data_IF_050090227665
#
_entry.id   IF_050090227665
#
_cell.length_a   1.000
_cell.length_b   1.000
_cell.length_c   1.000
_cell.angle_alpha   90.00
_cell.angle_beta   90.00
_cell.angle_gamma   90.00
#
_symmetry.space_group_name_H-M   'P 1'
#
loop_
_entity.id
_entity.type
_entity.pdbx_description
1 polymer ?
#
# COMPACT_ATOMS: atom_id res chain seq x y z
N UNK A 1 -3.62 15.14 15.28
CA UNK A 1 -1.20 15.23 15.45
C UNK A 1 -1.92 13.59 15.26
N UNK A 2 -0.25 12.47 14.27
CA UNK A 2 -0.18 11.45 14.72
C UNK A 2 0.60 11.31 15.84
N UNK A 3 1.25 9.89 16.58
CA UNK A 3 1.93 9.55 17.23
C UNK A 3 2.02 8.04 17.49
N UNK A 4 3.13 7.67 17.80
CA UNK A 4 3.73 6.40 17.87
C UNK A 4 2.84 5.69 18.72
N UNK A 5 2.32 4.72 19.00
CA UNK A 5 1.01 4.26 20.19
C UNK A 5 1.53 2.89 20.82
N UNK A 6 2.11 1.60 19.81
CA UNK A 6 2.77 0.38 19.89
C UNK A 6 4.06 0.26 19.27
N UNK A 7 4.95 -0.42 19.53
CA UNK A 7 5.86 -0.83 18.87
C UNK A 7 6.49 -2.58 18.80
N UNK A 8 5.72 -3.22 18.40
CA UNK A 8 6.04 -4.79 18.18
C UNK A 8 7.33 -5.47 17.41
N UNK A 9 8.35 -6.35 18.23
CA UNK A 9 9.31 -6.42 17.56
C UNK A 9 9.50 -8.36 17.86
N UNK A 10 9.20 -8.83 16.55
CA UNK A 10 9.33 -10.35 16.90
C UNK A 10 10.55 -10.59 16.03
N UNK A 11 11.58 -11.20 16.87
CA UNK A 11 12.98 -11.97 16.32
C UNK A 11 13.66 -10.74 16.04
N UNK A 12 13.62 -9.72 16.80
CA UNK A 12 14.50 -8.53 16.33
C UNK A 12 15.71 -8.60 17.51
N UNK A 13 16.89 -8.76 17.08
CA UNK A 13 18.04 -8.89 18.27
C UNK A 13 18.08 -9.93 19.01
N UNK A 14 17.92 -9.58 20.39
CA UNK A 14 17.60 -10.23 21.61
C UNK A 14 16.00 -10.44 21.80
N UNK A 15 14.85 -9.19 21.03
CA UNK A 15 13.94 -9.90 21.39
C UNK A 15 13.44 -10.64 20.29
N UNK A 16 12.90 -11.69 21.28
CA UNK A 16 11.66 -12.64 20.81
C UNK A 16 10.47 -12.54 20.11
N UNK A 17 9.68 -11.94 21.45
CA UNK A 17 8.43 -11.17 20.74
C UNK A 17 7.97 -10.23 21.97
N UNK A 18 8.38 -8.84 21.41
CA UNK A 18 7.69 -7.66 22.17
C UNK A 18 7.15 -6.69 22.05
N UNK A 19 6.22 -6.51 22.69
CA UNK A 19 5.46 -4.94 22.48
C UNK A 19 5.21 -3.45 23.61
N UNK A 20 6.20 -2.82 22.84
CA UNK A 20 6.10 -1.82 24.30
C UNK A 20 5.17 -0.84 23.28
N UNK A 21 4.61 -0.21 24.72
CA UNK A 21 3.31 1.04 24.51
C UNK A 21 4.05 2.25 24.90
N UNK A 22 3.71 2.95 24.09
CA UNK A 22 4.01 4.70 24.10
C UNK A 22 2.84 5.37 24.45
N UNK A 23 3.26 6.92 24.70
CA UNK A 23 2.41 8.21 24.85
C UNK A 23 2.72 8.96 23.97
N UNK A 24 2.22 9.97 24.19
CA UNK A 24 2.41 11.00 23.38
C UNK A 24 4.07 11.79 23.62
N UNK A 25 4.38 11.28 24.83
CA UNK A 25 5.74 11.62 25.14
C UNK A 25 6.06 10.42 26.01
N UNK A 26 7.27 10.11 25.78
CA UNK A 26 7.28 8.25 26.39
C UNK A 26 9.10 8.69 26.78
N UNK A 27 9.42 8.55 27.97
CA UNK A 27 11.23 8.08 28.19
C UNK A 27 11.44 6.75 28.17
N UNK A 28 12.30 6.36 27.36
CA UNK A 28 13.16 5.12 27.84
C UNK A 28 14.38 5.18 28.34
N UNK A 29 13.91 4.51 29.51
CA UNK A 29 15.36 3.92 30.67
C UNK A 29 15.82 2.94 31.07
N UNK A 30 17.02 2.27 31.52
CA UNK A 30 17.17 1.38 31.78
C UNK A 30 18.87 0.98 31.67
N UNK A 31 19.16 0.13 32.37
CA UNK A 31 20.52 -0.35 32.48
C UNK A 31 20.82 -0.35 31.14
N UNK A 32 22.54 -0.38 31.24
CA UNK A 32 23.13 -0.56 29.69
C UNK A 32 22.86 -1.86 29.20
N UNK A 33 22.68 -2.13 27.82
CA UNK A 33 22.48 -3.27 27.63
C UNK A 33 21.20 -3.63 27.35
N UNK A 34 20.08 -3.02 28.31
CA UNK A 34 18.67 -3.08 28.18
C UNK A 34 17.98 -3.19 27.19
N UNK A 35 18.24 -2.94 26.26
CA UNK A 35 18.09 -2.84 24.67
C UNK A 35 17.52 -1.15 23.99
N UNK A 36 17.42 -0.21 25.03
CA UNK A 36 17.17 1.08 24.34
C UNK A 36 17.55 1.74 23.02
N UNK A 37 18.94 0.89 22.74
CA UNK A 37 19.15 1.58 21.46
C UNK A 37 18.79 0.47 20.65
N UNK A 38 18.41 -0.51 20.92
CA UNK A 38 18.28 -1.97 19.62
C UNK A 38 16.65 -1.20 19.52
N UNK A 39 15.89 -0.63 20.22
CA UNK A 39 14.40 0.05 20.04
C UNK A 39 14.60 0.99 18.98
N UNK A 40 15.44 1.62 18.92
CA UNK A 40 15.82 3.01 18.36
C UNK A 40 16.40 2.58 17.42
N UNK A 41 17.37 1.26 16.80
CA UNK A 41 17.89 0.48 15.97
C UNK A 41 16.25 0.27 15.08
N UNK A 42 15.42 -0.09 15.51
CA UNK A 42 14.43 -1.17 14.73
C UNK A 42 13.44 0.19 14.21
N UNK A 43 13.07 1.15 15.24
CA UNK A 43 12.74 2.75 14.51
C UNK A 43 13.69 3.60 13.28
N UNK A 44 14.83 3.13 13.39
CA UNK A 44 15.70 3.60 11.95
C UNK A 44 15.07 2.45 11.06
N UNK A 45 14.71 1.41 11.24
CA UNK A 45 15.01 0.23 10.00
C UNK A 45 13.48 0.62 9.91
N UNK A 46 12.93 0.87 10.30
CA UNK A 46 10.93 0.92 9.97
C UNK A 46 10.86 2.21 9.43
N UNK A 47 11.56 3.28 9.88
CA UNK A 47 10.95 4.38 9.43
C UNK A 47 11.66 5.13 7.91
N UNK A 48 12.97 4.83 8.13
CA UNK A 48 14.01 5.23 7.29
C UNK A 48 14.01 4.41 5.80
N UNK A 49 13.99 3.15 6.35
CA UNK A 49 13.96 2.19 5.14
C UNK A 49 15.14 2.17 4.26
N UNK A 50 16.29 2.69 4.41
CA UNK A 50 17.30 2.87 3.68
C UNK A 50 18.76 2.57 4.53
N UNK A 51 19.30 1.05 4.33
CA UNK A 51 19.79 0.83 5.17
C UNK A 51 21.62 1.65 4.92
N UNK A 52 21.55 2.83 3.53
CA UNK A 52 22.52 3.36 3.34
C UNK A 52 22.78 4.64 4.47
N UNK A 53 21.94 4.89 5.05
CA UNK A 53 21.82 5.74 6.09
C UNK A 53 21.30 5.47 7.61
N UNK A 54 20.82 4.13 7.87
CA UNK A 54 21.13 3.69 8.88
C UNK A 54 22.35 3.53 9.73
N UNK A 55 22.31 4.45 10.75
CA UNK A 55 23.19 3.97 11.56
C UNK A 55 23.19 3.38 13.10
N UNK A 56 23.45 1.98 12.92
CA UNK A 56 23.55 1.18 14.14
C UNK A 56 24.38 1.72 15.24
N UNK A 57 23.58 2.33 16.23
CA UNK A 57 24.19 2.31 17.73
C UNK A 57 25.85 3.09 17.33
N UNK A 58 25.50 4.57 17.20
CA UNK A 58 27.25 4.77 17.27
C UNK A 58 27.82 4.96 18.56
N UNK A 59 27.19 5.02 19.37
CA UNK A 59 27.96 4.69 20.81
C UNK A 59 28.71 3.18 21.34
N UNK A 60 28.93 2.92 20.79
CA UNK A 60 29.13 1.27 21.33
C UNK A 60 30.78 1.72 20.30
N UNK A 61 31.90 1.45 21.19
CA UNK A 61 33.24 1.75 21.03
C UNK A 61 33.79 0.29 20.28
N UNK A 62 33.16 -0.49 20.14
CA UNK A 62 32.91 -1.81 19.40
C UNK A 62 33.40 -1.52 17.94
N UNK A 63 34.46 -1.83 17.69
CA UNK A 63 35.32 -1.97 16.18
C UNK A 63 34.00 -2.91 15.26
N UNK A 64 33.70 -3.59 15.91
CA UNK A 64 33.07 -4.39 15.21
C UNK A 64 31.38 -3.85 14.56
N UNK A 65 31.20 -3.08 13.14
CA UNK A 65 30.12 -2.74 12.35
C UNK A 65 29.31 -3.46 12.75
N UNK A 66 28.59 -3.24 13.47
CA UNK A 66 26.96 -4.12 13.21
C UNK A 66 26.37 -3.67 11.62
N UNK A 67 25.80 -5.05 11.12
CA UNK A 67 25.15 -4.93 10.05
C UNK A 67 24.16 -5.46 10.58
N UNK A 68 23.05 -5.25 9.83
CA UNK A 68 21.31 -5.70 9.53
C UNK A 68 21.69 -7.07 9.58
N UNK A 69 22.24 -7.68 9.58
CA UNK A 69 22.44 -9.11 9.62
C UNK A 69 22.55 -9.40 10.80
N UNK A 70 23.72 -8.98 11.54
CA UNK A 70 24.16 -9.12 12.90
C UNK A 70 22.84 -8.61 14.08
N UNK A 71 22.00 -7.74 13.82
CA UNK A 71 20.72 -7.55 14.44
C UNK A 71 19.51 -8.84 13.82
N UNK A 72 19.54 -8.92 13.18
CA UNK A 72 18.29 -10.47 12.73
C UNK A 72 19.05 -11.91 13.05
N UNK A 73 19.88 -12.27 13.06
CA UNK A 73 21.04 -12.75 14.10
C UNK A 73 20.67 -12.63 15.80
N UNK A 74 20.73 -11.79 16.29
CA UNK A 74 20.86 -11.48 17.43
C UNK A 74 22.38 -11.54 18.12
N UNK A 75 23.39 -10.79 17.42
CA UNK A 75 24.80 -11.13 17.75
C UNK A 75 24.68 -10.68 19.00
N UNK A 76 25.53 -12.23 20.27
CA UNK A 76 26.14 -11.35 21.40
C UNK A 76 27.25 -11.68 22.22
N UNK A 77 28.14 -10.41 21.78
CA UNK A 77 29.49 -10.55 22.58
C UNK A 77 30.37 -10.10 21.30
N UNK A 78 31.33 -10.49 21.30
CA UNK A 78 32.79 -9.81 19.97
C UNK A 78 32.76 -11.08 19.41
N UNK A 79 32.54 -12.54 19.84
CA UNK A 79 32.62 -13.47 19.19
C UNK A 79 31.59 -13.81 17.79
N UNK A 80 32.36 -14.06 16.62
CA UNK A 80 31.56 -14.67 15.44
C UNK A 80 30.64 -15.77 15.61
N UNK A 81 30.47 -16.63 16.25
CA UNK A 81 29.48 -17.46 17.24
C UNK A 81 28.57 -17.70 17.75
N UNK A 82 28.35 -16.57 18.47
CA UNK A 82 27.33 -16.44 19.27
C UNK A 82 26.02 -15.39 18.69
N UNK A 83 25.17 -16.70 17.70
CA UNK A 83 24.10 -15.37 17.61
C UNK A 83 22.77 -16.25 18.23
N UNK A 84 21.60 -15.47 18.90
CA UNK A 84 21.08 -16.22 19.57
C UNK A 84 19.14 -17.02 18.75
N UNK A 85 19.54 -16.80 16.84
CA UNK A 85 18.91 -17.18 16.36
C UNK A 85 20.00 -17.80 14.98
N UNK A 86 19.67 -18.87 14.70
CA UNK A 86 20.15 -19.86 13.72
C UNK A 86 19.02 -20.62 12.62
N UNK A 87 19.60 -20.86 11.65
CA UNK A 87 18.86 -21.26 10.33
C UNK A 87 17.67 -20.50 9.54
N UNK A 88 16.96 -20.62 9.04
CA UNK A 88 15.98 -19.37 8.21
C UNK A 88 14.91 -19.16 9.49
N UNK A 89 14.75 -18.06 9.26
CA UNK A 89 13.34 -17.15 10.64
C UNK A 89 12.97 -16.13 9.83
N UNK A 90 11.82 -15.47 10.49
CA UNK A 90 11.25 -14.37 9.97
C UNK A 90 11.70 -13.12 11.18
N UNK A 91 11.58 -12.46 10.85
CA UNK A 91 11.05 -10.93 11.39
C UNK A 91 10.17 -10.01 11.56
N UNK A 92 9.69 -9.41 12.63
CA UNK A 92 9.12 -8.47 12.45
C UNK A 92 9.27 -6.86 13.18
N UNK A 93 9.53 -5.75 12.83
CA UNK A 93 9.14 -5.02 13.39
C UNK A 93 7.87 -4.15 12.88
N UNK A 94 7.01 -3.65 13.80
CA UNK A 94 5.88 -3.11 13.29
C UNK A 94 5.49 -1.93 14.14
N UNK A 95 4.79 -0.76 13.64
CA UNK A 95 4.27 0.40 14.53
C UNK A 95 3.02 0.61 14.07
N UNK A 96 2.07 0.72 15.42
CA UNK A 96 0.94 1.14 15.67
C UNK A 96 0.84 2.64 15.69
N UNK A 97 0.84 4.21 14.48
CA UNK A 97 0.66 5.45 14.39
C UNK A 97 -1.30 5.11 15.21
N UNK A 98 -1.38 6.20 16.23
CA UNK A 98 -3.15 7.13 16.45
C UNK A 98 -2.63 8.16 15.54
N UNK A 99 -3.92 8.61 14.82
CA UNK A 99 -4.13 9.55 14.31
C UNK A 99 -5.22 10.48 15.00
N UNK A 100 -4.90 11.62 15.68
CA UNK A 100 -6.26 11.89 17.47
C UNK A 100 -6.99 12.32 15.94
N UNK A 101 -6.96 13.29 14.77
CA UNK A 101 -7.52 13.95 14.12
C UNK A 101 -9.33 13.26 13.21
N UNK A 102 -8.49 11.88 13.18
CA UNK A 102 -9.30 10.98 12.61
C UNK A 102 -9.61 10.04 13.34
N UNK A 103 -9.40 10.06 14.95
CA UNK A 103 -9.59 8.70 15.48
C UNK A 103 -8.94 7.31 14.73
N UNK A 104 -8.04 7.27 13.81
CA UNK A 104 -8.36 6.03 13.51
C UNK A 104 -6.40 5.61 13.79
N UNK A 105 -6.64 4.41 13.96
CA UNK A 105 -5.18 3.57 13.76
C UNK A 105 -4.59 3.58 12.61
N UNK A 106 -3.32 3.41 12.38
CA UNK A 106 -2.73 2.47 10.78
C UNK A 106 -1.13 1.68 11.80
N UNK A 107 -1.26 0.73 11.28
CA UNK A 107 0.15 -0.22 11.28
C UNK A 107 0.85 0.00 9.68
N UNK A 108 2.55 0.54 10.29
CA UNK A 108 3.53 0.66 9.47
C UNK A 108 4.40 -0.29 9.93
N UNK A 109 4.90 -1.07 9.17
CA UNK A 109 5.78 -2.43 9.68
C UNK A 109 6.96 -3.01 8.43
N UNK A 110 7.96 -3.81 8.86
CA UNK A 110 8.79 -4.32 7.65
C UNK A 110 8.68 -5.96 8.13
N UNK A 111 8.56 -7.07 7.78
CA UNK A 111 8.81 -8.12 7.04
C UNK A 111 10.08 -8.66 6.98
N UNK A 112 10.90 -9.42 7.07
CA UNK A 112 12.05 -10.04 7.05
C UNK A 112 12.28 -11.39 7.01
N UNK A 113 12.40 -11.95 5.81
CA UNK A 113 12.75 -13.50 6.11
C UNK A 113 14.39 -13.94 6.00
N UNK A 114 14.92 -14.26 6.81
CA UNK A 114 16.46 -14.39 6.50
C UNK A 114 16.37 -16.18 6.48
N UNK A 115 17.75 -16.31 5.71
CA UNK A 115 18.01 -17.52 5.21
C UNK A 115 19.30 -17.75 5.84
N UNK A 116 19.92 -19.53 5.49
CA UNK A 116 20.75 -20.02 6.43
C UNK A 116 22.22 -19.33 5.65
N UNK A 117 21.87 -18.90 4.41
CA UNK A 117 23.15 -17.93 3.97
C UNK A 117 23.62 -16.62 4.22
N UNK A 118 22.89 -16.73 5.18
CA UNK A 118 22.74 -15.15 5.58
C UNK A 118 22.32 -13.97 4.92
N UNK A 119 21.87 -14.15 3.57
CA UNK A 119 20.97 -13.82 2.90
C UNK A 119 19.73 -13.31 3.36
N UNK A 120 18.86 -12.07 3.16
CA UNK A 120 17.45 -11.72 3.75
C UNK A 120 16.58 -11.07 2.51
N UNK A 121 15.36 -11.18 2.61
CA UNK A 121 14.61 -10.33 2.00
C UNK A 121 13.62 -9.59 2.54
N UNK A 122 13.32 -8.28 2.46
CA UNK A 122 12.41 -7.48 3.30
C UNK A 122 11.13 -6.95 2.43
N UNK A 123 10.46 -7.01 2.96
CA UNK A 123 9.23 -6.06 2.63
C UNK A 123 8.31 -5.10 3.52
N UNK A 124 8.40 -4.14 3.05
CA UNK A 124 7.62 -3.24 3.85
C UNK A 124 6.30 -2.47 3.75
N UNK A 125 5.14 -2.77 4.71
CA UNK A 125 3.66 -2.45 4.60
C UNK A 125 3.34 -1.03 5.51
N UNK A 126 2.01 -0.46 5.15
CA UNK A 126 1.65 -0.19 5.67
C UNK A 126 0.05 -0.19 5.39
N UNK A 127 -0.67 -0.36 6.18
CA UNK A 127 -2.27 -0.54 7.04
C UNK A 127 -3.12 0.07 7.11
N UNK A 128 -3.92 0.91 6.55
CA UNK A 128 -4.46 2.01 7.11
C UNK A 128 -5.91 1.45 7.83
N UNK A 129 -6.16 2.38 8.77
CA UNK A 129 -7.40 1.83 9.41
C UNK A 129 -7.24 0.39 9.86
N UNK A 130 -6.17 0.29 10.89
CA UNK A 130 -5.79 -1.38 11.18
C UNK A 130 -4.93 -0.70 13.05
N UNK A 131 -5.12 -1.73 13.57
CA UNK A 131 -4.04 -2.12 14.70
C UNK A 131 -3.83 -2.93 14.93
N UNK A 132 -2.17 -3.02 15.82
CA UNK A 132 -1.13 -3.79 15.80
C UNK A 132 -2.30 -5.03 16.06
N UNK A 133 -3.06 -5.31 16.88
CA UNK A 133 -3.34 -6.58 17.81
C UNK A 133 -4.94 -7.19 16.76
N UNK A 134 -4.65 -6.56 15.51
CA UNK A 134 -5.55 -7.19 14.63
C UNK A 134 -5.01 -7.64 13.94
N UNK A 135 -3.54 -7.84 13.48
CA UNK A 135 -2.63 -8.49 12.68
C UNK A 135 -2.18 -9.91 13.49
N UNK A 136 -1.90 -10.42 12.78
CA UNK A 136 -1.70 -12.04 12.71
C UNK A 136 -0.43 -12.47 12.06
N UNK A 137 0.50 -12.02 13.21
CA UNK A 137 1.61 -12.92 12.58
C UNK A 137 2.41 -14.54 13.20
N UNK A 138 1.12 -15.26 13.44
CA UNK A 138 1.17 -16.59 14.26
C UNK A 138 0.39 -17.73 13.34
N UNK A 139 1.43 -18.70 12.27
CA UNK A 139 0.44 -19.63 11.86
C UNK A 139 -0.77 -20.28 13.20
N UNK A 140 -1.67 -21.07 12.31
CA UNK A 140 -2.21 -22.21 13.88
C UNK A 140 -1.19 -23.02 14.09
N UNK A 141 -0.76 -23.56 13.51
CA UNK A 141 0.97 -24.60 13.60
C UNK A 141 1.74 -24.14 14.51
N UNK A 142 1.60 -22.72 15.22
CA UNK A 142 2.45 -22.27 16.34
C UNK A 142 4.00 -21.60 15.58
N UNK A 143 4.22 -21.27 14.03
CA UNK A 143 5.06 -21.13 13.28
C UNK A 143 4.74 -19.36 13.22
N UNK A 144 5.47 -18.50 13.26
CA UNK A 144 5.80 -17.28 12.18
C UNK A 144 5.28 -17.20 10.89
N UNK A 145 4.23 -16.75 10.42
CA UNK A 145 3.73 -16.46 9.06
C UNK A 145 5.49 -15.66 8.13
N UNK A 146 5.88 -16.59 6.89
CA UNK A 146 6.79 -15.61 6.29
C UNK A 146 6.32 -14.32 5.60
N UNK A 147 7.27 -13.50 4.72
CA UNK A 147 6.84 -12.58 4.16
C UNK A 147 5.78 -12.84 3.01
N UNK A 148 5.66 -13.96 2.45
CA UNK A 148 4.82 -13.86 1.31
C UNK A 148 3.43 -14.48 2.18
N UNK A 149 3.35 -15.48 2.86
CA UNK A 149 2.00 -15.23 3.77
C UNK A 149 2.12 -14.35 4.58
N UNK A 150 2.28 -13.71 5.64
CA UNK A 150 1.78 -12.45 5.77
C UNK A 150 1.10 -11.37 4.69
N UNK A 151 1.75 -11.23 3.44
CA UNK A 151 1.28 -10.50 2.90
C UNK A 151 -0.41 -11.00 2.03
N UNK A 152 -0.05 -12.21 2.01
CA UNK A 152 -1.47 -13.12 1.41
C UNK A 152 -2.90 -12.99 2.40
N UNK A 153 -2.14 -12.87 3.84
CA UNK A 153 -2.99 -12.60 4.55
C UNK A 153 -3.94 -11.33 5.07
N UNK A 154 -2.80 -10.01 4.58
CA UNK A 154 -3.42 -8.55 5.23
C UNK A 154 -3.55 -7.85 3.47
N UNK A 155 -3.36 -8.41 2.55
CA UNK A 155 -3.04 -7.79 1.35
C UNK A 155 -4.54 -7.70 0.92
N UNK A 156 -5.32 -9.66 1.03
CA UNK A 156 -6.32 -9.69 0.70
C UNK A 156 -7.79 -8.73 1.88
N UNK A 157 -7.17 -7.53 2.62
CA UNK A 157 -8.66 -7.36 3.38
C UNK A 157 -10.01 -7.34 2.63
N UNK A 158 -10.92 -8.22 3.46
CA UNK A 158 -12.19 -8.32 2.73
C UNK A 158 -12.68 -7.27 1.95
N UNK A 159 -13.41 -7.92 1.12
CA UNK A 159 -14.23 -7.12 0.36
C UNK A 159 -15.54 -6.34 0.96
N UNK A 160 -15.17 -5.19 1.07
CA UNK A 160 -16.18 -4.22 1.19
C UNK A 160 -15.36 -3.15 2.65
N UNK A 161 -14.14 -3.73 2.90
CA UNK A 161 -13.56 -2.43 3.88
C UNK A 161 -12.71 -1.50 3.05
N UNK A 162 -13.00 -0.56 2.95
CA UNK A 162 -11.80 0.60 2.88
C UNK A 162 -10.40 0.63 3.48
N UNK A 163 -9.91 -0.55 3.91
CA UNK A 163 -8.85 -0.56 4.13
C UNK A 163 -7.41 -0.88 2.93
N UNK A 164 -6.59 0.44 2.83
CA UNK A 164 -5.96 0.48 1.64
C UNK A 164 -4.80 -0.29 1.98
N UNK A 165 -3.98 -1.60 1.81
CA UNK A 165 -3.22 -2.20 1.87
C UNK A 165 -1.98 -2.26 1.25
N UNK A 166 -1.13 -1.55 1.88
CA UNK A 166 0.13 -1.24 0.97
C UNK A 166 1.39 -2.36 1.07
N UNK A 167 1.79 -2.83 -0.21
CA UNK A 167 3.40 -3.46 0.66
C UNK A 167 3.98 -3.47 -0.66
N UNK A 168 5.22 -3.37 0.11
CA UNK A 168 6.64 -2.91 -1.24
C UNK A 168 8.08 -2.79 -1.07
N UNK A 169 8.73 -3.59 -1.94
CA UNK A 169 10.32 -3.58 -1.62
C UNK A 169 10.71 -2.87 -2.55
N UNK A 170 10.36 -2.11 -2.70
CA UNK A 170 11.10 -0.66 -3.77
C UNK A 170 11.02 0.64 -1.93
N UNK A 171 12.52 0.54 -1.36
CA UNK A 171 12.23 1.35 -0.58
C UNK A 171 11.58 3.34 -0.08
N UNK A 172 11.83 3.56 -1.70
CA UNK A 172 11.64 4.93 -2.21
C UNK A 172 10.32 5.37 -2.13
N UNK A 173 9.42 4.13 -2.66
CA UNK A 173 7.85 4.05 -2.62
C UNK A 173 7.40 4.10 -1.40
N UNK A 174 7.93 3.15 -0.30
CA UNK A 174 7.54 3.14 0.76
C UNK A 174 7.63 4.24 1.03
N UNK A 175 8.75 5.14 1.15
CA UNK A 175 9.29 6.19 2.46
C UNK A 175 8.14 6.91 1.67
N UNK A 176 7.99 7.55 0.29
CA UNK A 176 6.40 8.47 -0.21
C UNK A 176 5.36 8.05 0.61
N UNK A 177 4.99 6.99 0.60
CA UNK A 177 3.70 6.21 1.35
C UNK A 177 3.76 6.56 2.74
N UNK A 178 4.81 6.55 3.47
CA UNK A 178 5.00 7.10 4.58
C UNK A 178 4.98 7.73 4.76
N UNK A 179 5.49 9.15 4.35
CA UNK A 179 5.33 10.40 4.43
C UNK A 179 3.74 10.94 4.38
N UNK A 180 3.36 10.66 3.20
CA UNK A 180 1.66 11.08 2.45
C UNK A 180 0.98 10.32 3.76
N UNK A 181 1.13 9.19 4.92
CA UNK A 181 0.27 8.60 5.70
C UNK A 181 0.64 9.74 7.29
N UNK A 182 2.09 9.51 7.27
CA UNK A 182 2.48 10.68 8.33
C UNK A 182 1.91 12.00 8.03
N UNK A 183 1.49 12.49 7.22
CA UNK A 183 0.83 14.01 6.89
C UNK A 183 1.24 14.53 6.18
N UNK A 184 2.37 14.07 5.18
CA UNK A 184 2.56 14.86 3.96
C UNK A 184 3.53 15.21 4.14
N UNK A 185 4.61 14.63 5.19
CA UNK A 185 5.61 15.27 5.35
C UNK A 185 6.57 15.12 4.11
N UNK A 186 7.78 16.37 4.02
CA UNK A 186 8.99 16.49 3.24
C UNK A 186 9.60 15.47 3.56
N UNK A 187 10.63 14.72 2.35
CA UNK A 187 11.94 14.27 2.78
C UNK A 187 12.62 14.57 3.80
N UNK A 188 12.72 15.87 4.05
CA UNK A 188 13.75 15.80 5.25
C UNK A 188 13.49 15.59 6.14
N UNK A 189 12.29 14.72 6.89
CA UNK A 189 12.18 13.90 7.59
C UNK A 189 12.85 13.26 8.54
N UNK A 190 13.15 12.30 7.34
CA UNK A 190 14.42 11.29 7.24
C UNK A 190 15.77 11.80 8.03
N UNK A 191 16.18 13.02 7.62
CA UNK A 191 17.44 13.73 7.75
C UNK A 191 17.24 14.27 9.26
N UNK A 192 16.09 14.93 9.68
CA UNK A 192 15.77 15.43 10.94
C UNK A 192 15.99 14.29 12.12
N UNK A 193 15.04 12.89 11.55
CA UNK A 193 15.25 11.85 12.37
C UNK A 193 16.51 11.30 12.67
N UNK A 194 17.22 11.28 11.88
CA UNK A 194 18.63 10.42 11.89
C UNK A 194 19.50 11.37 12.86
N UNK A 195 19.17 13.00 12.58
CA UNK A 195 19.88 13.92 13.20
C UNK A 195 19.52 13.54 14.98
N UNK A 196 18.24 13.76 14.88
CA UNK A 196 17.95 13.49 16.34
C UNK A 196 18.46 12.49 17.00
N UNK A 197 18.34 11.35 16.49
CA UNK A 197 18.90 9.93 17.07
C UNK A 197 20.87 10.27 17.43
N UNK A 198 21.30 11.00 16.58
CA UNK A 198 22.75 11.32 16.96
C UNK A 198 22.83 12.30 17.44
N UNK A 199 22.02 12.59 18.65
CA UNK A 199 21.38 13.95 19.27
C UNK A 199 23.10 13.82 20.25
N UNK A 200 24.18 14.78 19.92
CA UNK A 200 25.56 15.71 20.57
C UNK A 200 24.56 16.31 22.32
N UNK A 201 24.92 16.70 23.25
CA UNK A 201 24.78 17.63 23.63
C UNK A 201 24.77 18.55 23.15
N UNK A 202 24.07 19.88 22.86
CA UNK A 202 23.96 21.20 22.52
C UNK A 202 25.21 22.10 23.78
N UNK A 203 26.18 22.43 22.77
CA UNK A 203 27.24 23.20 23.48
C UNK A 203 27.05 24.56 23.22
N UNK A 204 26.35 24.51 21.83
CA UNK A 204 25.87 26.24 21.46
C UNK A 204 24.90 26.31 20.94
N UNK A 205 23.77 27.41 21.26
CA UNK A 205 22.11 27.13 20.52
C UNK A 205 22.36 27.49 19.11
N UNK A 206 23.26 28.15 18.68
CA UNK A 206 23.56 28.47 17.03
C UNK A 206 24.08 27.22 16.00
N UNK A 207 24.92 26.68 17.10
CA UNK A 207 25.24 25.27 16.24
C UNK A 207 23.55 24.42 15.88
N UNK A 208 23.69 24.44 16.94
CA UNK A 208 21.89 23.46 17.23
C UNK A 208 20.84 23.84 15.94
N UNK A 209 20.88 25.83 16.17
CA UNK A 209 19.71 25.98 15.04
C UNK A 209 19.94 25.48 13.71
N UNK A 210 21.71 25.75 13.24
CA UNK A 210 21.97 25.40 11.65
C UNK A 210 22.21 24.40 11.60
N UNK A 211 22.29 23.00 12.82
CA UNK A 211 22.61 22.10 12.44
C UNK A 211 21.35 21.26 12.17
N UNK A 212 20.16 21.68 12.88
CA UNK A 212 19.01 21.06 13.14
C UNK A 212 17.48 21.59 12.56
N UNK A 213 17.35 23.06 12.52
CA UNK A 213 16.45 23.79 12.23
C UNK A 213 16.75 24.78 10.78
N UNK A 214 18.03 25.36 10.40
CA UNK A 214 17.83 25.66 9.50
C UNK A 214 18.76 24.87 8.64
N UNK A 215 18.19 24.80 7.27
CA UNK A 215 18.94 24.56 6.27
C UNK A 215 19.80 25.43 5.40
N UNK A 216 21.12 25.07 5.81
CA UNK A 216 22.03 25.84 4.82
C UNK A 216 21.58 25.14 3.41
N UNK A 217 19.96 25.60 2.33
CA UNK A 217 19.80 26.28 1.36
C UNK A 217 20.88 26.59 0.39
N UNK A 218 21.91 26.04 -0.19
CA UNK A 218 21.90 26.91 -1.16
C UNK A 218 20.91 27.84 -1.94
N UNK A 219 20.96 28.70 -1.73
CA UNK A 219 19.89 29.21 -2.27
C UNK A 219 20.35 29.14 -4.07
N UNK A 220 19.37 28.74 -4.48
CA UNK A 220 19.32 27.90 -5.84
C UNK A 220 18.70 29.10 -6.84
N UNK A 221 19.67 30.36 -6.63
CA UNK A 221 19.58 31.69 -6.83
C UNK A 221 19.00 31.27 -8.96
N UNK A 222 19.80 30.86 -9.07
CA UNK A 222 19.94 30.09 -10.73
C UNK A 222 18.42 29.28 -10.96
N UNK A 223 18.02 28.97 -9.93
CA UNK A 223 16.46 28.58 -10.31
C UNK A 223 15.57 29.63 -10.14
N UNK A 224 15.83 29.97 -8.87
CA UNK A 224 14.75 31.14 -9.03
C UNK A 224 14.91 32.39 -10.11
N UNK A 225 16.30 32.52 -10.72
CA UNK A 225 16.15 33.36 -11.95
C UNK A 225 14.98 32.42 -12.98
N UNK A 226 15.89 31.28 -13.43
CA UNK A 226 14.84 30.33 -14.00
C UNK A 226 13.24 30.50 -14.26
N UNK A 227 13.19 30.57 -12.81
CA UNK A 227 11.50 30.35 -12.55
C UNK A 227 11.16 32.08 -12.87
N UNK A 228 11.96 33.03 -11.99
CA UNK A 228 11.31 34.38 -12.61
C UNK A 228 11.33 34.62 -14.38
N UNK A 229 12.61 33.94 -15.17
CA UNK A 229 11.96 33.83 -16.22
C UNK A 229 10.93 33.36 -17.01
N UNK A 230 10.73 32.21 -16.81
CA UNK A 230 9.23 31.78 -16.79
C UNK A 230 8.36 32.52 -16.37
N UNK A 231 8.17 32.86 -15.61
CA UNK A 231 7.29 33.93 -14.96
C UNK A 231 6.95 35.12 -15.99
N UNK A 232 8.17 35.67 -16.25
CA UNK A 232 7.96 37.08 -17.11
C UNK A 232 7.80 36.42 -18.60
N UNK A 233 7.83 35.17 -19.21
CA UNK A 233 7.40 34.99 -20.27
C UNK A 233 5.93 34.31 -20.76
N UNK A 234 5.33 33.63 -19.44
CA UNK A 234 4.03 33.24 -19.41
C UNK A 234 3.61 34.85 -18.91
N UNK A 235 3.93 35.24 -18.27
CA UNK A 235 2.70 36.71 -18.09
C UNK A 235 2.71 38.01 -19.62
N UNK A 236 3.98 37.52 -20.27
CA UNK A 236 4.17 38.36 -21.58
C UNK A 236 2.73 37.53 -22.70
N UNK A 237 3.00 36.51 -22.70
CA UNK A 237 2.10 35.26 -23.11
C UNK A 237 0.94 35.53 -22.81
N UNK A 238 0.38 35.65 -21.74
CA UNK A 238 -0.54 35.98 -20.83
C UNK A 238 -1.13 37.18 -21.12
N UNK A 239 -0.71 38.39 -21.38
CA UNK A 239 -0.91 39.95 -21.70
C UNK A 239 -1.75 39.68 -23.64
N UNK A 240 -0.37 38.85 -24.24
CA UNK A 240 -0.87 38.88 -25.37
C UNK A 240 -1.87 38.12 -25.97
N UNK A 241 -2.19 37.05 -25.08
CA UNK A 241 -3.75 36.11 -25.43
C UNK A 241 -4.78 37.32 -24.94
N UNK A 242 -4.77 37.98 -23.34
CA UNK A 242 -5.92 38.99 -23.67
C UNK A 242 -5.83 39.70 -24.74
N UNK A 243 -4.80 40.43 -25.31
CA UNK A 243 -4.99 41.48 -26.34
C UNK A 243 -5.66 40.82 -27.51
N UNK A 244 -5.63 39.55 -28.20
CA UNK A 244 -6.04 38.51 -28.85
C UNK A 244 -7.41 38.48 -28.29
N UNK A 245 -7.38 37.93 -27.58
CA UNK A 245 -9.08 37.63 -27.06
C UNK A 245 -10.03 39.33 -27.16
N UNK A 246 -9.28 40.14 -26.77
CA UNK A 246 -9.68 41.57 -27.32
C UNK A 246 -10.33 41.55 -28.28
N UNK A 247 -9.38 41.46 -29.13
CA UNK A 247 -9.50 41.66 -30.50
C UNK A 247 -10.27 40.48 -31.15
N UNK A 248 -10.64 39.53 -30.90
CA UNK A 248 -11.57 38.87 -31.04
C UNK A 248 -12.87 38.97 -30.93
N UNK A 249 -13.33 39.69 -29.93
CA UNK A 249 -14.29 40.00 -28.79
C UNK A 249 -15.14 41.53 -29.68
N UNK A 250 -13.79 42.56 -30.25
CA UNK A 250 -14.47 43.05 -31.27
C UNK A 250 -14.66 42.77 -32.65
N UNK A 251 -14.23 41.65 -32.82
CA UNK A 251 -14.43 40.92 -34.63
C UNK A 251 -15.91 40.25 -33.95
N UNK A 252 -16.37 39.69 -32.83
CA UNK A 252 -17.50 38.75 -32.62
C UNK A 252 -18.57 39.72 -32.87
N UNK A 253 -18.33 41.48 -31.78
CA UNK A 253 -19.14 42.58 -31.99
C UNK A 253 -19.87 42.68 -33.25
N UNK A 254 -18.64 43.31 -33.71
CA UNK A 254 -18.41 43.61 -35.44
C UNK A 254 -19.64 42.85 -36.49
N UNK A 255 -19.43 41.77 -36.36
CA UNK A 255 -19.50 40.30 -36.44
C UNK A 255 -21.23 40.43 -36.61
N UNK A 256 -21.92 40.61 -34.90
CA UNK A 256 -23.24 40.24 -35.04
C UNK A 256 -23.62 41.70 -35.06
N UNK A 257 -23.08 42.51 -35.32
CA UNK A 257 -24.01 43.70 -35.32
C UNK A 257 -24.25 43.53 -37.58
N UNK A 258 -23.04 43.00 -37.75
CA UNK A 258 -23.54 42.73 -39.33
C UNK A 258 -24.33 42.11 -39.39
N UNK A 259 -25.01 40.56 -38.96
CA UNK A 259 -25.75 40.06 -38.83
C UNK A 259 -27.40 40.34 -38.38
N UNK A 260 -27.00 41.44 -37.59
CA UNK A 260 -28.37 41.95 -37.32
C UNK A 260 -28.58 42.97 -38.87
N UNK A 261 -27.54 43.61 -39.46
CA UNK A 261 -28.02 44.75 -40.45
C UNK A 261 -28.81 43.52 -41.55
N UNK A 262 -27.85 42.40 -41.73
CA UNK A 262 -28.21 41.75 -42.91
C UNK A 262 -29.43 40.83 -42.45
N UNK A 263 -30.21 40.93 -41.59
CA UNK A 263 -31.16 40.22 -40.77
C UNK A 263 -32.18 41.54 -41.57
N UNK A 264 -31.89 42.18 -41.21
CA UNK A 264 -32.77 43.44 -41.71
C UNK A 264 -32.83 43.82 -43.61
N UNK A 265 -32.10 43.48 -44.09
CA UNK A 265 -32.56 43.48 -45.30
C UNK A 265 -32.97 42.55 -46.33
N UNK A 266 -33.94 42.69 -46.59
CA UNK A 266 -34.72 41.20 -47.22
C UNK A 266 -34.05 40.62 -48.22
N UNK A 267 -33.82 41.39 -48.89
CA UNK A 267 -33.26 41.40 -50.36
C UNK A 267 -31.86 40.22 -50.53
N UNK A 268 -31.52 39.58 -49.86
CA UNK A 268 -29.89 38.87 -49.85
C UNK A 268 -30.15 37.25 -49.41
N UNK A 269 -31.59 36.86 -49.64
CA UNK A 269 -31.79 35.36 -49.48
C UNK A 269 -30.69 34.82 -50.01
N UNK A 270 -30.48 34.98 -51.30
CA UNK A 270 -29.30 34.26 -52.06
C UNK A 270 -28.03 34.44 -51.19
N UNK A 271 -27.44 35.46 -50.63
CA UNK A 271 -26.13 35.24 -50.05
C UNK A 271 -26.27 34.34 -48.23
N UNK A 272 -27.46 34.37 -48.41
CA UNK A 272 -27.82 33.78 -46.78
C UNK A 272 -27.78 32.00 -47.42
N UNK A 273 -28.50 32.18 -48.13
CA UNK A 273 -28.39 30.52 -48.43
C UNK A 273 -26.97 29.90 -48.90
N UNK A 274 -25.88 30.88 -49.87
CA UNK A 274 -24.54 30.53 -50.11
C UNK A 274 -24.02 30.42 -49.33
N UNK A 275 -24.26 31.20 -47.99
CA UNK A 275 -23.21 30.91 -46.67
C UNK A 275 -23.41 29.56 -45.95
N UNK A 276 -24.84 29.21 -45.80
CA UNK A 276 -25.29 28.45 -44.90
C UNK A 276 -24.87 26.95 -45.92
N UNK A 277 -24.54 27.01 -47.29
CA UNK A 277 -24.02 25.80 -47.81
C UNK A 277 -22.46 26.00 -47.67
N UNK A 278 -21.83 27.27 -47.71
CA UNK A 278 -20.41 27.28 -47.31
C UNK A 278 -19.63 26.78 -46.02
N UNK A 279 -20.89 27.45 -44.45
CA UNK A 279 -20.78 27.06 -43.56
C UNK A 279 -21.20 25.42 -43.50
N UNK A 280 -22.08 24.56 -44.19
CA UNK A 280 -22.14 23.28 -44.17
C UNK A 280 -21.07 22.78 -45.11
N UNK A 281 -20.07 23.03 -45.75
CA UNK A 281 -19.08 22.45 -46.08
C UNK A 281 -17.97 22.25 -45.55
N UNK A 282 -17.80 23.59 -44.34
CA UNK A 282 -16.92 23.74 -43.39
C UNK A 282 -17.41 22.87 -42.57
N UNK A 283 -18.29 22.49 -41.95
CA UNK A 283 -18.88 21.59 -41.21
C UNK A 283 -18.19 20.38 -41.84
N UNK A 284 -18.83 19.79 -42.97
CA UNK A 284 -18.11 18.91 -43.47
C UNK A 284 -16.94 18.32 -43.71
N UNK A 285 -15.91 19.42 -43.85
CA UNK A 285 -14.78 19.01 -43.69
C UNK A 285 -13.98 19.66 -42.13
N UNK A 286 -14.82 19.83 -41.53
CA UNK A 286 -14.11 20.02 -39.64
C UNK A 286 -14.89 18.25 -39.45
N UNK A 287 -15.97 18.06 -39.85
CA UNK A 287 -16.48 16.70 -39.83
C UNK A 287 -15.62 15.39 -40.02
N UNK A 288 -14.97 15.81 -41.58
CA UNK A 288 -13.61 15.15 -41.93
C UNK A 288 -12.64 15.10 -41.56
N UNK A 289 -12.02 16.27 -41.12
CA UNK A 289 -10.62 15.97 -40.17
C UNK A 289 -10.95 15.57 -38.84
N UNK A 290 -12.27 15.49 -38.07
CA UNK A 290 -12.22 14.77 -36.63
C UNK A 290 -12.55 13.47 -37.15
N UNK A 291 -12.85 12.73 -38.41
CA UNK A 291 -13.20 11.45 -39.04
C UNK A 291 -12.01 11.11 -39.40
N UNK A 292 -10.59 11.36 -39.96
CA UNK A 292 -9.56 11.45 -39.63
C UNK A 292 -8.62 11.33 -38.23
N UNK A 293 -9.10 12.50 -37.42
CA UNK A 293 -8.26 12.59 -36.17
C UNK A 293 -8.70 10.98 -35.89
N UNK A 294 -10.31 10.32 -35.45
CA UNK A 294 -10.44 9.48 -34.80
C UNK A 294 -10.32 8.23 -35.52
N UNK A 295 -10.78 8.49 -37.10
CA UNK A 295 -9.76 7.02 -37.29
C UNK A 295 -7.96 6.54 -37.10
N UNK A 296 -6.96 7.92 -37.23
CA UNK A 296 -6.00 7.80 -36.73
C UNK A 296 -5.83 7.41 -35.10
N UNK A 297 -6.95 8.21 -34.37
CA UNK A 297 -6.98 7.55 -32.80
C UNK A 297 -7.10 6.21 -32.60
N UNK A 298 -7.93 5.28 -33.52
CA UNK A 298 -8.65 4.05 -33.56
C UNK A 298 -7.60 3.58 -34.32
N UNK A 299 -6.69 3.21 -35.08
CA UNK A 299 -5.47 3.19 -35.95
C UNK A 299 -4.52 2.66 -34.22
N UNK A 300 -4.23 3.81 -33.58
CA UNK A 300 -3.19 3.96 -32.90
C UNK A 300 -4.04 3.18 -31.45
N UNK A 301 -4.76 3.09 -31.08
CA UNK A 301 -5.76 2.60 -30.10
C UNK A 301 -5.90 0.83 -30.35
N UNK A 302 -5.99 0.53 -31.57
CA UNK A 302 -6.03 -1.16 -32.26
C UNK A 302 -4.20 -1.54 -32.29
N UNK A 303 -3.64 -0.84 -32.11
CA UNK A 303 -2.24 -0.87 -32.05
C UNK A 303 -1.65 -0.95 -30.27
N UNK A 304 -2.34 0.02 -29.88
CA UNK A 304 -1.89 -0.13 -28.14
C UNK A 304 -3.01 -1.30 -27.93
N UNK A 305 -4.02 -1.99 -28.03
CA UNK A 305 -4.64 -2.65 -27.92
C UNK A 305 -3.56 -4.07 -28.42
N UNK A 306 -3.22 -4.06 -29.49
CA UNK A 306 -2.92 -5.34 -30.22
C UNK A 306 -1.40 -5.45 -28.86
N UNK A 307 -0.48 -4.58 -28.90
CA UNK A 307 0.17 -4.74 -27.94
C UNK A 307 0.17 -4.85 -26.62
N UNK A 308 -0.92 -3.90 -25.73
CA UNK A 308 -1.01 -4.50 -24.72
C UNK A 308 -1.69 -5.81 -24.51
N UNK A 309 -2.45 -6.30 -25.67
CA UNK A 309 -2.84 -7.91 -25.95
C UNK A 309 -1.57 -8.71 -25.77
N UNK A 310 -0.53 -8.38 -26.69
CA UNK A 310 0.32 -9.29 -26.59
C UNK A 310 1.34 -9.55 -25.26
N UNK A 311 1.45 -8.11 -24.35
CA UNK A 311 2.22 -7.97 -23.19
C UNK A 311 1.25 -9.15 -22.13
N UNK A 312 -0.36 -8.94 -22.30
CA UNK A 312 -1.13 -9.89 -21.20
C UNK A 312 -1.44 -11.47 -21.64
N UNK A 313 -1.22 -11.58 -22.88
CA UNK A 313 -0.46 -13.25 -23.39
C UNK A 313 0.94 -13.48 -22.36
N UNK A 314 1.86 -12.64 -22.86
CA UNK A 314 3.14 -12.69 -22.07
C UNK A 314 2.52 -12.85 -20.55
N UNK A 315 2.34 -11.91 -20.02
CA UNK A 315 2.17 -12.28 -18.56
C UNK A 315 1.34 -13.21 -18.15
N UNK A 316 0.28 -13.68 -18.94
CA UNK A 316 -0.21 -14.43 -18.73
C UNK A 316 -0.12 -15.98 -18.77
N UNK A 317 1.22 -16.20 -19.96
CA UNK A 317 1.64 -17.66 -20.22
C UNK A 317 2.92 -17.67 -18.67
N UNK A 318 3.91 -16.54 -18.29
CA UNK A 318 4.00 -16.54 -17.38
C UNK A 318 3.79 -16.81 -15.89
N UNK A 319 2.58 -16.50 -15.58
CA UNK A 319 1.76 -16.42 -14.66
C UNK A 319 1.19 -17.71 -14.73
N UNK A 320 1.01 -18.84 -15.88
CA UNK A 320 0.30 -19.93 -15.75
C UNK A 320 2.19 -20.72 -16.07
N UNK A 321 2.59 -20.20 -16.35
CA UNK A 321 4.21 -21.43 -16.15
C UNK A 321 4.49 -21.11 -14.15
N UNK A 322 4.67 -20.03 -13.75
CA UNK A 322 4.52 -20.00 -12.32
C UNK A 322 3.56 -20.74 -11.42
N UNK A 323 2.22 -20.86 -12.21
CA UNK A 323 1.27 -21.20 -11.80
C UNK A 323 1.71 -22.61 -11.70
N UNK A 324 2.15 -23.21 -12.99
CA UNK A 324 2.50 -24.49 -13.46
C UNK A 324 3.77 -24.90 -12.04
N UNK A 325 4.95 -24.40 -12.17
CA UNK A 325 5.91 -24.66 -11.04
C UNK A 325 5.60 -24.67 -9.72
N UNK A 326 4.39 -23.57 -9.66
CA UNK A 326 3.64 -24.08 -8.13
C UNK A 326 3.22 -24.97 -8.10
N UNK A 327 2.08 -25.47 -8.65
CA UNK A 327 1.64 -26.72 -8.64
C UNK A 327 2.50 -28.02 -8.46
N UNK A 328 3.48 -27.77 -9.83
CA UNK A 328 4.30 -28.82 -9.49
C UNK A 328 5.59 -29.00 -7.90
N UNK A 329 5.30 -27.96 -6.84
CA UNK A 329 5.91 -27.91 -6.12
C UNK A 329 5.04 -29.30 -4.98
N UNK A 330 6.20 -29.89 -4.37
CA UNK A 330 5.13 -31.14 -3.70
C UNK A 330 4.82 -30.68 -2.66
N UNK A 331 4.47 -29.67 -1.90
CA UNK A 331 3.87 -28.79 -0.86
C UNK A 331 2.80 -28.10 -1.72
N UNK A 332 2.29 -27.67 -2.78
CA UNK A 332 1.10 -27.69 -3.33
C UNK A 332 0.39 -28.94 -3.82
N UNK A 333 0.83 -29.79 -4.42
CA UNK A 333 0.74 -30.91 -4.58
C UNK A 333 0.42 -31.63 -3.16
N UNK A 334 0.40 -30.76 -2.42
CA UNK A 334 -0.05 -32.07 -0.91
C UNK A 334 -0.72 -30.98 -0.48
N UNK A 335 -0.99 -29.84 -0.49
CA UNK A 335 -2.49 -28.98 -0.23
C UNK A 335 -3.28 -29.34 -1.34
N UNK A 336 -3.17 -29.64 -2.33
CA UNK A 336 -4.46 -30.09 -3.43
C UNK A 336 -4.85 -31.16 -3.04
N UNK A 337 -4.30 -31.97 -2.16
CA UNK A 337 -4.62 -33.56 -1.83
C UNK A 337 -5.37 -33.33 -0.99
N UNK A 338 -4.72 -32.62 0.20
CA UNK A 338 -5.37 -32.35 1.35
C UNK A 338 -6.65 -31.36 1.31
N UNK A 339 -6.75 -30.40 0.39
CA UNK A 339 -8.03 -29.72 0.15
C UNK A 339 -9.29 -31.27 -0.48
N UNK A 340 -8.60 -31.46 -1.51
CA UNK A 340 -9.39 -32.92 -1.79
C UNK A 340 -10.16 -33.84 -0.43
N UNK A 341 -9.16 -33.63 -0.04
CA UNK A 341 -9.54 -34.99 1.14
C UNK A 341 -10.39 -34.16 2.13
N UNK A 342 -10.40 -32.98 2.34
CA UNK A 342 -11.39 -32.20 3.13
C UNK A 342 -12.43 -32.02 2.56
N UNK A 343 -12.71 -31.85 0.78
CA UNK A 343 -13.99 -31.61 0.13
C UNK A 343 -14.37 -32.80 0.51
N UNK A 344 -14.11 -34.09 0.20
CA UNK A 344 -14.60 -35.30 0.34
C UNK A 344 -15.21 -35.97 1.80
N UNK A 345 -14.60 -35.07 2.90
CA UNK A 345 -14.86 -35.41 4.29
C UNK A 345 -15.81 -34.39 4.74
N UNK A 346 -16.16 -33.17 3.95
CA UNK A 346 -17.04 -32.18 3.77
C UNK A 346 -18.45 -33.23 3.01
N UNK A 347 -18.34 -33.60 2.46
CA UNK A 347 -19.30 -34.47 1.29
C UNK A 347 -19.82 -35.58 2.29
N UNK A 348 -18.81 -36.48 2.59
CA UNK A 348 -18.99 -37.39 4.15
C UNK A 348 -19.95 -36.53 5.16
N UNK A 349 -19.52 -36.09 5.56
CA UNK A 349 -20.30 -34.98 7.19
C UNK A 349 -21.68 -34.43 6.67
N UNK A 350 -21.32 -34.01 4.88
CA UNK A 350 -23.13 -33.78 4.63
C UNK A 350 -24.23 -34.92 4.69
N UNK A 351 -23.92 -35.99 3.64
CA UNK A 351 -24.17 -37.40 3.97
C UNK A 351 -24.72 -37.90 5.23
N UNK A 352 -24.00 -37.79 6.26
CA UNK A 352 -24.23 -38.54 7.74
C UNK A 352 -25.59 -37.43 7.88
N UNK A 353 -25.28 -36.35 8.10
CA UNK A 353 -25.74 -35.32 8.23
C UNK A 353 -27.21 -35.40 7.41
N UNK A 354 -27.46 -35.78 6.60
CA UNK A 354 -28.90 -36.06 5.89
C UNK A 354 -29.29 -37.07 6.81
N UNK A 355 -28.42 -38.36 6.69
CA UNK A 355 -28.72 -39.66 6.84
C UNK A 355 -29.36 -39.36 8.48
N UNK A 356 -28.48 -39.12 9.26
CA UNK A 356 -28.93 -38.40 10.63
C UNK A 356 -30.52 -37.60 10.28
N UNK A 357 -30.50 -37.25 10.14
CA UNK A 357 -31.99 -36.00 9.79
C UNK A 357 -32.95 -37.00 9.28
N UNK A 358 -32.70 -37.96 8.40
CA UNK A 358 -33.74 -38.92 7.94
C UNK A 358 -34.03 -40.05 9.37
N UNK A 359 -32.86 -40.23 10.16
CA UNK A 359 -33.13 -41.46 10.95
C UNK A 359 -34.21 -40.83 12.54
N UNK A 360 -33.80 -39.34 12.33
CA UNK A 360 -34.50 -38.69 13.37
C UNK A 360 -35.86 -38.89 13.31
N UNK A 361 -35.81 -38.15 11.84
CA UNK A 361 -37.46 -38.28 11.04
C UNK A 361 -38.22 -39.25 11.29
N UNK A 362 -37.37 -40.30 11.31
CA UNK A 362 -38.06 -42.35 11.47
C UNK A 362 -38.62 -42.23 12.78
N UNK A 363 -37.27 -41.86 13.63
CA UNK A 363 -37.46 -41.76 15.41
C UNK A 363 -38.58 -41.13 15.87
N UNK A 364 -38.95 -40.30 15.21
CA UNK A 364 -40.01 -38.89 15.72
C UNK A 364 -40.94 -39.81 14.97
N UNK A 365 -41.51 -40.20 13.86
CA UNK A 365 -42.44 -40.52 13.13
C UNK A 365 -42.43 -41.93 14.42
N UNK A 366 -41.48 -42.66 14.23
CA UNK A 366 -42.01 -44.05 15.27
C UNK A 366 -42.55 -43.49 16.67
N UNK A 367 -41.79 -42.58 17.41
CA UNK A 367 -42.00 -42.26 18.37
C UNK A 367 -44.16 -42.03 18.63
N UNK A 368 -43.58 -40.73 17.45
CA UNK A 368 -45.34 -40.63 17.14
C UNK A 368 -46.83 -41.70 17.35
N UNK A 369 -45.83 -42.91 16.44
CA UNK A 369 -46.82 -43.72 16.54
C UNK A 369 -46.72 -44.60 18.04
N UNK A 370 -45.71 -44.88 18.31
CA UNK A 370 -46.16 -45.39 20.31
C UNK A 370 -46.78 -44.52 20.70
N UNK A 371 -46.47 -42.90 20.49
CA UNK A 371 -47.30 -42.81 21.48
C UNK A 371 -48.96 -42.34 21.36
N UNK A 372 -49.21 -42.42 19.80
CA UNK A 372 -50.68 -43.25 19.66
C UNK A 372 -51.11 -44.11 19.93
N UNK A 373 -50.43 -45.43 19.70
CA UNK A 373 -50.10 -46.65 20.37
C UNK A 373 -50.61 -46.99 22.41
N UNK A 374 -50.13 -46.04 22.70
CA UNK A 374 -50.03 -45.62 24.09
C UNK A 374 -51.64 -44.73 24.32
N UNK A 375 -51.72 -44.19 23.93
CA UNK A 375 -53.55 -43.48 24.38
C UNK A 375 -54.68 -44.17 23.59
N UNK A 376 -54.40 -45.52 23.09
CA UNK A 376 -55.50 -45.96 22.12
C UNK A 376 -56.05 -46.74 24.06
N UNK A 377 -57.81 -46.33 23.40
CA UNK A 377 -58.48 -46.95 24.80
C UNK A 377 -58.37 -48.50 25.02
N UNK A 378 -58.08 -49.17 24.82
CA UNK A 378 -57.67 -50.42 24.56
C UNK A 378 -56.52 -51.41 25.34
N UNK A 379 -55.17 -50.15 25.84
CA UNK A 379 -54.00 -50.85 26.14
C UNK A 379 -54.08 -50.93 27.77
N UNK A 380 -54.67 -51.40 28.76
CA UNK A 380 -54.27 -51.71 30.08
C UNK A 380 -53.33 -52.59 30.32
N UNK A 381 -52.73 -53.15 29.55
CA UNK A 381 -51.41 -54.05 29.93
C UNK A 381 -49.78 -53.09 29.58
N UNK A 382 -49.68 -52.25 29.39
CA UNK A 382 -48.09 -51.84 29.31
C UNK A 382 -47.67 -50.60 29.86
N UNK A 383 -47.93 -50.41 31.42
CA UNK A 383 -47.31 -49.57 32.11
C UNK A 383 -45.63 -50.14 32.56
#
# INVERSE_FOLDING_TARGET
MKWLKKLRLINWHYFIEETLEFGRQTLITGQNAAGKSTIIDALQVLLIADQRQIRFNPAAHDEAKRTMISYLKGKIGSDDRTFVRDGDFTTYIVAEFRDEAKKESFVVGVVIDVFRDQQYEEEYFILADCKLDELDFIKPTGHLRNRDEFKRRHAVSSVGSRTRAIFERNKSVYQKALLQRLGGLNDRFFRIFLKALSFKPIQNVRDFVYAYILDEKELQLDLMRENFDYYEKYKRELEQLQIRKEKLQRIRNVYEQFDKLRVTVQEQEYVIRRLKLALEEEQLDANRRQLAELESGLLRLKDDISLAAMKYEEAKAEAEQALTRWKSHDAVKREEELRRQIGEWRDGQQRLRQELSLVKRVLEREWKLIVQLADWPGNDGWK
#
